data_IF_030069952949
#
_entry.id   IF_030069952949
#
_cell.length_a   1.000
_cell.length_b   1.000
_cell.length_c   1.000
_cell.angle_alpha   90.00
_cell.angle_beta   90.00
_cell.angle_gamma   90.00
#
_symmetry.space_group_name_H-M   'P 1'
#
loop_
_entity.id
_entity.type
_entity.pdbx_description
1 polymer ?
#
# COMPACT_ATOMS: atom_id res chain seq x y z
N UNK A 1 19.62 68.30 75.16
CA UNK A 1 19.68 68.66 73.29
C UNK A 1 18.79 66.94 73.15
N UNK A 2 17.73 66.79 72.84
CA UNK A 2 16.59 67.63 71.74
C UNK A 2 17.18 67.68 70.49
N UNK A 3 16.91 66.82 69.07
CA UNK A 3 16.39 67.65 68.27
C UNK A 3 16.25 65.97 67.40
N UNK A 4 14.43 66.17 66.65
CA UNK A 4 13.73 65.72 65.96
C UNK A 4 14.15 64.06 64.90
N UNK A 5 12.94 63.16 65.03
CA UNK A 5 12.40 62.58 63.82
C UNK A 5 11.67 63.34 62.96
N UNK A 6 11.12 62.84 61.23
CA UNK A 6 9.97 61.96 61.18
C UNK A 6 10.39 60.81 60.05
N UNK A 7 9.48 59.87 60.29
CA UNK A 7 8.89 58.95 59.48
C UNK A 7 8.58 59.62 57.98
N UNK A 8 8.82 58.69 57.08
CA UNK A 8 7.83 58.61 55.52
C UNK A 8 7.79 57.19 55.09
N UNK A 9 7.00 56.12 54.88
CA UNK A 9 6.44 55.49 54.44
C UNK A 9 6.46 55.85 52.38
N UNK A 10 7.46 55.01 51.86
CA UNK A 10 6.46 54.67 50.69
C UNK A 10 6.48 53.54 50.53
N UNK A 11 4.83 52.75 49.76
CA UNK A 11 4.25 51.68 49.62
C UNK A 11 4.12 51.64 48.07
N UNK A 12 5.02 51.67 46.99
CA UNK A 12 4.76 51.97 45.61
C UNK A 12 5.12 50.60 44.99
N UNK A 13 3.91 49.66 44.52
CA UNK A 13 3.32 49.01 43.55
C UNK A 13 4.76 48.44 42.46
N UNK A 14 4.95 47.38 42.99
CA UNK A 14 5.83 46.43 42.05
C UNK A 14 4.57 46.02 41.11
N UNK A 15 3.90 46.36 39.56
CA UNK A 15 2.95 45.69 38.80
C UNK A 15 3.44 44.73 38.14
N UNK A 16 3.41 43.56 38.69
CA UNK A 16 3.57 42.31 37.75
C UNK A 16 2.73 42.35 36.69
N UNK A 17 3.51 42.88 35.68
CA UNK A 17 2.66 42.36 33.99
C UNK A 17 3.49 41.20 33.73
N UNK A 18 2.34 40.55 34.49
CA UNK A 18 2.32 38.69 33.49
C UNK A 18 1.29 39.18 32.24
N UNK A 19 2.62 39.16 31.40
CA UNK A 19 1.67 39.50 29.59
C UNK A 19 0.86 38.06 29.67
N UNK A 20 0.04 37.49 29.69
CA UNK A 20 -0.52 36.32 29.03
C UNK A 20 -0.44 36.78 27.63
N UNK A 21 0.43 36.03 27.36
CA UNK A 21 0.70 35.47 26.17
C UNK A 21 0.12 34.60 26.06
N UNK A 22 -1.05 34.52 25.23
CA UNK A 22 -2.24 33.47 24.77
C UNK A 22 -1.60 32.31 24.29
N UNK A 23 -1.21 31.30 24.39
CA UNK A 23 -0.56 30.13 23.63
C UNK A 23 -1.01 30.60 22.48
N UNK A 24 -0.51 30.56 21.49
CA UNK A 24 -0.18 30.47 20.17
C UNK A 24 -0.70 29.11 19.64
N UNK A 25 -1.63 28.54 19.44
CA UNK A 25 -2.30 26.98 19.45
C UNK A 25 -1.33 26.70 18.31
N UNK A 26 -0.68 25.36 19.14
CA UNK A 26 0.53 24.73 18.47
C UNK A 26 -0.45 24.10 16.75
N UNK A 27 -0.32 24.50 15.76
CA UNK A 27 -0.58 24.08 14.62
C UNK A 27 -0.68 22.58 14.45
N UNK A 28 -1.38 22.04 14.95
CA UNK A 28 -1.22 20.44 15.49
C UNK A 28 -1.77 20.13 14.37
N UNK A 29 -1.48 18.71 13.81
CA UNK A 29 -2.36 17.90 12.61
C UNK A 29 -4.17 17.68 12.64
N UNK A 30 -4.54 17.92 12.08
CA UNK A 30 -6.45 17.86 12.68
C UNK A 30 -6.25 16.38 11.81
N UNK A 31 -8.22 15.80 12.28
CA UNK A 31 -8.60 14.93 11.12
C UNK A 31 -9.81 15.81 10.88
N UNK A 32 -10.06 15.75 9.43
CA UNK A 32 -11.88 16.22 9.50
C UNK A 32 -12.39 15.29 9.84
N UNK A 33 -13.06 14.63 10.85
CA UNK A 33 -13.79 13.96 11.29
C UNK A 33 -15.88 14.52 10.96
N UNK A 34 -15.91 13.73 9.41
CA UNK A 34 -17.34 14.96 9.25
C UNK A 34 -18.23 13.61 8.92
N UNK A 35 -19.01 13.07 10.66
CA UNK A 35 -20.29 12.38 9.85
C UNK A 35 -21.10 13.78 9.27
N UNK A 36 -21.16 13.11 7.79
CA UNK A 36 -21.96 13.97 7.01
C UNK A 36 -21.63 14.85 6.20
N UNK A 37 -20.24 14.78 5.61
CA UNK A 37 -19.29 15.95 4.77
C UNK A 37 -18.66 15.07 3.53
N UNK A 38 -18.99 13.38 3.39
CA UNK A 38 -18.52 12.78 2.71
C UNK A 38 -17.18 12.07 2.57
N UNK A 39 -16.43 12.78 3.79
CA UNK A 39 -14.91 12.19 3.10
C UNK A 39 -13.90 11.75 4.49
N UNK A 40 -12.44 12.18 4.69
CA UNK A 40 -11.63 12.02 5.58
C UNK A 40 -10.75 12.65 5.31
N UNK A 41 -9.65 13.51 6.16
CA UNK A 41 -8.75 13.83 5.60
C UNK A 41 -7.89 14.08 7.00
N UNK A 42 -6.36 15.02 7.17
CA UNK A 42 -5.48 14.96 7.62
C UNK A 42 -4.81 16.18 7.40
N UNK A 43 -4.73 17.10 8.20
CA UNK A 43 -4.48 18.63 7.57
C UNK A 43 -3.70 19.30 8.93
N UNK A 44 -2.97 20.08 7.91
CA UNK A 44 -2.68 21.27 8.98
C UNK A 44 -1.73 22.71 8.40
N UNK A 45 -2.57 23.59 8.72
CA UNK A 45 -3.12 24.93 8.57
C UNK A 45 -1.69 25.50 9.29
N UNK A 46 -0.62 25.66 8.47
CA UNK A 46 0.57 26.56 9.30
C UNK A 46 0.27 28.33 9.54
N UNK A 47 -0.71 28.66 8.18
CA UNK A 47 -0.79 30.03 7.84
C UNK A 47 -2.61 29.99 8.27
N UNK A 48 -2.78 30.75 9.19
CA UNK A 48 -4.24 31.15 9.47
C UNK A 48 -4.32 32.34 10.23
N UNK A 49 -4.32 33.56 9.04
CA UNK A 49 -4.12 34.71 10.25
C UNK A 49 -5.58 35.28 10.04
N UNK A 50 -5.79 35.61 10.92
CA UNK A 50 -7.34 36.47 11.23
C UNK A 50 -7.27 37.95 10.91
N UNK A 51 -6.54 38.50 10.80
CA UNK A 51 -6.64 39.64 10.55
C UNK A 51 -6.42 40.62 8.84
N UNK A 52 -5.93 39.59 8.61
CA UNK A 52 -5.35 39.36 6.81
C UNK A 52 -6.52 38.82 6.23
N UNK A 53 -7.11 37.35 6.70
CA UNK A 53 -8.18 36.59 5.97
C UNK A 53 -7.27 35.20 5.69
N UNK A 54 -5.64 35.55 5.39
CA UNK A 54 -4.65 34.31 4.50
C UNK A 54 -4.84 33.29 5.10
N UNK A 55 -4.66 32.26 5.03
CA UNK A 55 -4.77 30.84 4.92
C UNK A 55 -4.03 30.37 3.76
N UNK A 56 -3.16 29.17 4.73
CA UNK A 56 -2.59 27.78 4.09
C UNK A 56 -2.99 26.58 4.82
N UNK A 57 -3.35 25.68 4.38
CA UNK A 57 -3.57 24.73 4.68
C UNK A 57 -2.94 23.75 3.88
N UNK A 58 -2.11 22.88 4.34
CA UNK A 58 -1.85 21.29 3.82
C UNK A 58 -3.07 20.26 4.29
N UNK A 59 -3.12 19.42 2.99
CA UNK A 59 -3.97 18.26 3.37
C UNK A 59 -3.60 16.78 2.59
N UNK A 60 -3.61 15.62 3.28
CA UNK A 60 -4.33 14.24 2.54
C UNK A 60 -5.17 13.64 3.11
N UNK A 61 -6.30 13.56 1.99
CA UNK A 61 -7.51 13.24 2.08
C UNK A 61 -8.33 12.86 1.10
N UNK A 62 -9.58 12.16 1.14
CA UNK A 62 -10.49 12.02 0.15
C UNK A 62 -11.83 12.50 0.60
N UNK A 63 -12.26 12.54 -0.35
CA UNK A 63 -14.14 13.14 -0.65
C UNK A 63 -15.05 12.15 -1.05
N UNK A 64 -16.12 11.61 -0.32
CA UNK A 64 -16.62 10.66 -0.84
C UNK A 64 -16.26 9.74 -1.11
N UNK A 65 -16.41 8.88 -2.30
CA UNK A 65 -15.57 7.62 -2.74
C UNK A 65 -14.42 8.06 -3.16
N UNK A 66 -13.87 9.16 -3.68
CA UNK A 66 -13.03 9.72 -4.47
C UNK A 66 -11.69 9.35 -3.85
N UNK A 67 -10.61 8.78 -5.08
CA UNK A 67 -9.18 8.08 -4.02
C UNK A 67 -8.57 9.39 -3.01
N UNK A 68 -7.64 8.87 -2.38
CA UNK A 68 -6.96 9.51 -1.58
C UNK A 68 -5.86 10.09 -2.61
N UNK A 69 -5.69 11.99 -2.38
CA UNK A 69 -5.11 12.90 -2.79
C UNK A 69 -4.54 13.99 -1.70
N UNK A 70 -3.37 14.34 -2.25
CA UNK A 70 -2.83 15.62 -1.71
C UNK A 70 -3.74 17.21 -2.04
N UNK A 71 -4.21 18.10 -0.78
CA UNK A 71 -4.76 19.05 -1.20
C UNK A 71 -3.79 20.25 -0.70
N UNK A 72 -3.73 21.54 -1.51
CA UNK A 72 -3.53 23.33 -1.12
C UNK A 72 -4.54 23.99 -0.81
N UNK A 73 -4.65 24.41 0.26
CA UNK A 73 -5.88 25.14 0.42
C UNK A 73 -5.49 26.93 0.50
N UNK A 74 -5.38 27.65 -0.38
CA UNK A 74 -5.16 29.25 0.13
C UNK A 74 -6.65 30.22 0.01
N UNK A 75 -6.58 31.15 0.84
CA UNK A 75 -6.97 32.06 0.81
C UNK A 75 -6.07 33.52 1.09
N UNK A 76 -6.71 34.11 -0.05
CA UNK A 76 -5.79 35.35 -0.39
C UNK A 76 -4.23 35.17 -1.42
N UNK A 77 -4.10 36.13 -2.01
CA UNK A 77 -3.26 35.85 -2.87
C UNK A 77 -3.82 35.50 -4.39
N UNK A 78 -2.70 35.29 -4.95
CA UNK A 78 -2.51 34.76 -6.67
C UNK A 78 -2.09 33.06 -7.03
N UNK A 79 -2.32 32.21 -7.54
CA UNK A 79 -1.42 30.77 -7.72
C UNK A 79 -1.64 30.78 -8.80
N UNK A 80 -0.62 29.96 -9.24
CA UNK A 80 -0.30 29.47 -11.05
C UNK A 80 -1.71 28.34 -11.01
N UNK A 81 -2.05 27.94 -12.20
CA UNK A 81 -2.83 26.79 -12.58
C UNK A 81 -2.09 25.48 -12.00
N UNK A 82 -0.94 25.43 -12.38
CA UNK A 82 0.19 24.32 -12.11
C UNK A 82 1.61 24.46 -11.15
N UNK A 83 1.24 23.98 -10.37
CA UNK A 83 3.37 24.14 -9.40
C UNK A 83 3.18 23.12 -8.99
N UNK A 84 4.73 23.18 -8.93
CA UNK A 84 5.33 21.99 -8.48
C UNK A 84 5.89 22.16 -7.08
N UNK A 85 5.41 21.42 -6.38
CA UNK A 85 5.80 21.65 -4.60
C UNK A 85 6.89 20.37 -3.76
N UNK A 86 8.01 21.36 -3.41
CA UNK A 86 8.81 20.27 -3.22
C UNK A 86 8.74 20.35 -1.30
N UNK A 87 8.75 19.16 -0.84
CA UNK A 87 8.05 19.07 0.98
C UNK A 87 9.60 18.39 1.06
N UNK A 88 10.23 19.07 2.27
CA UNK A 88 11.40 18.53 3.12
C UNK A 88 11.06 18.28 4.43
N UNK A 89 11.45 16.67 5.32
CA UNK A 89 11.33 16.43 6.59
C UNK A 89 12.11 16.67 7.53
N UNK A 90 12.80 17.33 8.59
CA UNK A 90 13.49 17.33 9.72
C UNK A 90 15.12 17.89 8.67
N UNK A 91 14.94 18.91 7.93
CA UNK A 91 15.68 19.31 6.83
C UNK A 91 16.40 18.21 5.50
N UNK A 92 15.79 17.32 5.45
CA UNK A 92 15.98 16.46 4.28
C UNK A 92 14.96 16.46 2.87
N UNK A 93 15.29 16.30 2.16
CA UNK A 93 14.14 16.28 1.11
C UNK A 93 13.55 14.79 0.99
N UNK A 94 11.91 14.76 1.28
CA UNK A 94 11.04 14.03 1.45
C UNK A 94 10.30 13.64 0.04
N UNK A 95 9.91 14.63 -0.42
CA UNK A 95 9.48 14.24 -1.88
C UNK A 95 8.67 15.68 -2.70
N UNK A 96 8.54 15.38 -4.36
CA UNK A 96 8.06 16.42 -5.24
C UNK A 96 6.70 16.04 -5.80
N UNK A 97 6.04 17.01 -5.31
CA UNK A 97 4.90 16.98 -5.75
C UNK A 97 4.33 18.02 -6.96
N UNK A 98 3.42 17.28 -8.12
CA UNK A 98 2.67 18.54 -9.52
C UNK A 98 1.03 18.80 -8.96
N UNK A 99 0.99 19.47 -8.27
CA UNK A 99 -0.35 20.41 -8.24
C UNK A 99 -0.56 21.17 -9.27
N UNK A 100 -2.07 20.68 -9.20
CA UNK A 100 -2.87 21.21 -10.23
C UNK A 100 -4.29 22.10 -9.64
N UNK A 101 -4.95 22.90 -10.22
CA UNK A 101 -5.60 23.95 -9.87
C UNK A 101 -7.39 23.23 -9.94
N UNK A 102 -7.73 22.64 -8.99
CA UNK A 102 -9.10 22.68 -8.52
C UNK A 102 -10.63 23.34 -8.67
N UNK A 103 -12.03 23.22 -9.28
CA UNK A 103 -12.52 24.21 -8.96
C UNK A 103 -13.20 24.41 -7.13
N UNK A 104 -12.98 25.55 -6.65
CA UNK A 104 -13.57 26.15 -5.56
C UNK A 104 -14.23 27.72 -5.81
N UNK A 105 -15.02 27.85 -5.00
CA UNK A 105 -15.86 28.76 -4.79
C UNK A 105 -15.53 30.29 -4.06
N UNK A 106 -14.71 29.99 -3.12
CA UNK A 106 -14.15 31.16 -2.17
C UNK A 106 -12.77 31.49 -1.61
N UNK A 107 -12.02 30.18 -2.58
CA UNK A 107 -10.41 30.07 -2.00
C UNK A 107 -9.55 29.20 -3.12
N UNK A 108 -8.32 29.27 -3.04
CA UNK A 108 -7.54 28.17 -4.79
C UNK A 108 -7.72 27.02 -4.01
N UNK A 109 -8.03 26.17 -4.40
CA UNK A 109 -7.67 24.59 -3.91
C UNK A 109 -6.66 24.20 -5.30
N UNK A 110 -5.93 23.51 -4.81
CA UNK A 110 -4.12 22.90 -5.20
C UNK A 110 -4.88 21.24 -4.98
N UNK A 111 -4.61 20.46 -6.10
CA UNK A 111 -4.68 18.97 -5.50
C UNK A 111 -4.03 18.06 -6.22
N UNK A 112 -3.10 17.16 -5.84
CA UNK A 112 -2.06 16.23 -6.41
C UNK A 112 -2.66 14.95 -6.16
N UNK A 113 -2.91 13.76 -6.97
CA UNK A 113 -2.82 12.68 -7.21
C UNK A 113 -2.21 11.93 -6.27
N UNK A 114 -2.39 11.34 -5.20
CA UNK A 114 -1.82 10.06 -4.50
C UNK A 114 -1.66 9.20 -5.53
N UNK A 115 -0.13 8.80 -5.32
CA UNK A 115 1.09 7.43 -6.23
C UNK A 115 1.49 6.77 -4.51
N UNK A 116 0.36 5.78 -4.48
CA UNK A 116 1.15 4.70 -3.15
C UNK A 116 2.59 4.15 -3.44
N UNK A 117 2.88 4.36 -4.72
CA UNK A 117 4.79 3.74 -4.94
C UNK A 117 5.54 5.11 -5.11
N UNK A 118 4.92 6.02 -5.34
CA UNK A 118 5.56 7.14 -5.37
C UNK A 118 5.96 8.14 -3.76
N UNK A 119 4.65 8.10 -3.23
CA UNK A 119 4.38 8.72 -1.82
C UNK A 119 5.01 7.73 -0.37
N UNK A 120 4.67 6.93 -0.60
CA UNK A 120 4.82 5.94 0.50
C UNK A 120 6.00 6.59 1.28
N UNK A 121 6.96 6.79 1.05
CA UNK A 121 8.09 6.69 1.59
C UNK A 121 8.14 8.66 2.13
N UNK A 122 7.32 9.26 1.58
CA UNK A 122 6.87 10.26 1.78
C UNK A 122 6.11 10.67 3.31
N UNK A 123 5.11 10.00 3.16
CA UNK A 123 3.82 9.85 4.01
C UNK A 123 4.32 8.70 5.35
N UNK A 124 5.40 8.11 5.28
CA UNK A 124 6.15 7.58 5.99
C UNK A 124 6.97 8.69 7.05
N UNK A 125 7.33 9.18 6.79
CA UNK A 125 8.59 10.45 6.66
C UNK A 125 7.84 11.87 7.35
N UNK A 126 6.35 12.07 6.86
CA UNK A 126 5.50 12.71 7.32
C UNK A 126 4.93 12.33 8.60
N UNK A 127 4.82 11.08 8.72
CA UNK A 127 3.91 10.76 10.49
C UNK A 127 4.83 10.57 11.14
N UNK A 128 6.66 10.19 11.20
CA UNK A 128 7.59 10.30 12.11
C UNK A 128 8.03 10.90 12.00
N UNK A 129 8.55 12.08 11.28
CA UNK A 129 9.07 13.24 11.53
C UNK A 129 8.48 14.49 12.46
N UNK A 130 9.83 15.53 12.80
CA UNK A 130 9.16 16.60 13.57
C UNK A 130 8.84 18.01 13.11
N UNK A 131 9.46 18.37 12.50
CA UNK A 131 9.02 19.55 11.17
C UNK A 131 8.70 18.86 9.89
N UNK A 132 7.90 19.90 9.28
CA UNK A 132 8.61 19.87 7.66
C UNK A 132 8.12 21.22 7.07
N UNK A 133 8.84 21.38 5.59
CA UNK A 133 8.78 22.47 4.77
C UNK A 133 8.39 22.14 3.39
N UNK A 134 7.57 23.20 3.38
CA UNK A 134 6.96 23.20 1.41
C UNK A 134 7.58 24.45 0.52
N UNK A 135 7.75 24.00 -0.18
CA UNK A 135 8.64 25.07 -0.73
C UNK A 135 7.58 25.43 -2.28
N UNK A 136 6.89 25.88 -2.21
CA UNK A 136 5.62 25.97 -3.65
C UNK A 136 7.17 27.11 -4.46
N UNK A 137 6.87 26.61 -5.60
CA UNK A 137 7.96 26.99 -7.11
C UNK A 137 6.88 28.09 -7.86
N UNK A 138 6.94 29.02 -7.50
CA UNK A 138 6.29 30.06 -8.01
C UNK A 138 7.09 30.88 -9.63
N UNK A 139 6.97 31.08 -10.49
CA UNK A 139 7.62 31.40 -11.63
C UNK A 139 8.27 32.96 -11.37
N UNK A 140 7.74 33.65 -10.08
CA UNK A 140 8.48 34.57 -9.38
C UNK A 140 9.84 34.48 -8.12
N UNK A 141 9.33 33.10 -7.82
CA UNK A 141 10.67 32.30 -6.89
C UNK A 141 9.66 31.19 -6.08
N UNK A 142 10.65 30.84 -5.15
CA UNK A 142 10.44 30.19 -4.12
C UNK A 142 9.83 30.35 -3.60
N UNK A 143 8.78 29.87 -2.65
CA UNK A 143 8.36 30.07 -1.34
C UNK A 143 8.28 29.18 -0.44
N UNK A 144 8.70 29.37 1.06
CA UNK A 144 8.62 28.01 1.81
C UNK A 144 8.05 28.39 2.82
N UNK A 145 7.08 27.74 3.59
CA UNK A 145 5.90 27.64 4.42
C UNK A 145 6.31 26.48 5.06
N UNK A 146 6.71 26.52 6.92
CA UNK A 146 7.58 25.95 7.41
C UNK A 146 6.07 25.27 8.44
N UNK A 147 5.96 23.97 8.36
CA UNK A 147 4.56 23.17 9.30
C UNK A 147 5.04 22.33 10.29
N UNK A 148 4.15 22.09 11.67
CA UNK A 148 4.46 21.26 12.70
C UNK A 148 3.95 19.83 12.67
N UNK A 149 4.80 18.63 12.64
CA UNK A 149 4.42 17.44 12.64
C UNK A 149 3.71 16.75 13.73
N UNK A 150 3.41 17.94 14.79
CA UNK A 150 2.78 16.91 16.02
C UNK A 150 1.37 16.63 15.74
N UNK A 151 1.13 15.14 15.55
CA UNK A 151 -0.32 14.43 15.33
C UNK A 151 -0.20 14.52 14.36
N UNK A 152 0.88 14.29 13.15
CA UNK A 152 0.79 13.95 11.89
C UNK A 152 0.56 12.23 11.67
N UNK A 153 1.50 11.78 12.84
CA UNK A 153 1.56 10.03 12.99
C UNK A 153 -0.12 9.43 12.77
N UNK A 154 -0.79 10.33 13.85
CA UNK A 154 -2.29 9.54 14.25
C UNK A 154 -3.35 10.31 12.90
N UNK A 155 -3.24 10.91 12.78
CA UNK A 155 -4.10 11.66 11.91
C UNK A 155 -3.76 11.26 10.40
N UNK A 156 -2.75 11.12 9.99
CA UNK A 156 -2.29 10.72 8.51
C UNK A 156 -2.91 9.24 8.64
N UNK A 157 -2.51 8.32 9.80
CA UNK A 157 -2.61 6.89 10.02
C UNK A 157 -4.08 6.45 10.04
N UNK A 158 -5.21 7.73 10.40
CA UNK A 158 -6.71 7.44 10.33
C UNK A 158 -7.34 7.68 9.06
N UNK A 159 -6.39 8.44 8.00
CA UNK A 159 -7.30 8.75 6.69
C UNK A 159 -6.41 7.87 5.41
N UNK A 160 -5.10 7.20 5.95
CA UNK A 160 -4.75 6.24 4.95
C UNK A 160 -5.61 4.65 5.36
N UNK A 161 -6.13 4.67 6.42
CA UNK A 161 -7.00 3.73 6.94
C UNK A 161 -8.58 3.71 6.17
N UNK A 162 -8.79 4.74 6.33
CA UNK A 162 -10.49 5.44 6.04
C UNK A 162 -10.75 5.28 4.05
N UNK A 163 -9.55 5.84 3.74
CA UNK A 163 -9.81 6.61 2.35
C UNK A 163 -9.67 5.20 1.29
N UNK A 164 -10.10 5.08 -0.05
CA UNK A 164 -9.57 4.50 -0.60
C UNK A 164 -8.58 5.12 -1.55
N UNK A 165 -8.02 4.19 -1.43
CA UNK A 165 -6.43 4.26 -2.10
C UNK A 165 -6.55 4.26 -3.73
N UNK A 166 -5.74 5.02 -4.71
CA UNK A 166 -5.99 5.35 -5.89
C UNK A 166 -5.32 4.07 -6.62
N UNK A 167 -6.02 3.82 -7.56
CA UNK A 167 -5.67 2.07 -8.03
C UNK A 167 -4.65 3.23 -9.21
N UNK A 168 -3.28 2.49 -9.74
CA UNK A 168 -2.53 3.62 -10.81
C UNK A 168 -2.68 2.54 -11.63
N UNK A 169 -3.07 3.26 -12.98
CA UNK A 169 -2.57 2.42 -14.03
C UNK A 169 -1.00 2.04 -14.34
N UNK A 170 -0.77 1.16 -14.99
CA UNK A 170 0.33 0.23 -15.17
C UNK A 170 1.00 0.24 -16.44
N UNK A 171 2.12 0.44 -17.00
CA UNK A 171 2.26 0.41 -18.78
C UNK A 171 2.89 -1.09 -19.00
N UNK A 172 3.49 -1.41 -17.55
CA UNK A 172 3.89 -2.32 -17.33
C UNK A 172 4.45 -2.86 -16.21
N UNK A 173 3.05 -4.79 -15.72
CA UNK A 173 2.62 -4.84 -14.24
C UNK A 173 3.96 -5.84 -14.44
N UNK A 174 4.35 -6.47 -14.91
CA UNK A 174 5.73 -7.29 -14.70
C UNK A 174 7.09 -6.66 -14.52
N UNK A 175 7.22 -5.43 -14.74
CA UNK A 175 8.32 -4.33 -14.24
C UNK A 175 8.07 -4.01 -13.28
N UNK A 176 7.05 -3.21 -12.60
CA UNK A 176 7.24 -2.99 -11.70
C UNK A 176 6.59 -4.21 -10.49
N UNK A 177 6.09 -5.70 -10.96
CA UNK A 177 6.21 -6.65 -9.65
C UNK A 177 7.26 -7.04 -9.61
N UNK A 178 8.19 -6.93 -10.54
CA UNK A 178 9.57 -7.52 -10.42
C UNK A 178 10.80 -6.69 -9.50
N UNK A 179 10.91 -4.98 -9.93
CA UNK A 179 11.36 -4.09 -8.69
C UNK A 179 10.82 -4.44 -7.40
N UNK A 180 9.44 -4.56 -6.70
CA UNK A 180 8.41 -4.86 -5.87
C UNK A 180 9.86 -6.37 -4.96
N UNK A 181 9.39 -7.21 -5.87
CA UNK A 181 10.22 -8.76 -5.47
C UNK A 181 11.79 -8.70 -5.47
N UNK A 182 12.58 -8.16 -6.33
CA UNK A 182 14.13 -7.55 -6.11
C UNK A 182 14.55 -6.61 -4.60
N UNK A 183 13.45 -5.85 -4.68
CA UNK A 183 13.71 -5.08 -3.20
C UNK A 183 13.48 -6.14 -1.97
N UNK A 184 12.40 -6.38 -2.31
CA UNK A 184 11.80 -7.39 -0.94
C UNK A 184 12.84 -8.61 -0.54
N UNK A 185 13.54 -9.21 -1.68
CA UNK A 185 14.46 -10.18 -1.76
C UNK A 185 16.21 -9.76 -1.38
N UNK A 186 16.64 -8.31 -1.87
CA UNK A 186 17.60 -7.44 -1.24
C UNK A 186 17.12 -6.80 0.31
N UNK A 187 16.12 -6.65 0.62
CA UNK A 187 16.08 -6.67 2.26
C UNK A 187 16.49 -7.66 3.25
N UNK A 188 16.63 -8.54 2.38
CA UNK A 188 16.86 -10.35 3.66
C UNK A 188 18.41 -10.93 3.01
N UNK A 189 19.22 -9.80 1.83
CA UNK A 189 20.00 -10.38 1.51
C UNK A 189 20.43 -10.85 0.26
N UNK A 190 19.29 -11.13 -0.64
CA UNK A 190 19.17 -12.49 -1.80
C UNK A 190 19.27 -11.43 -3.28
N UNK A 191 18.97 -12.50 -3.82
CA UNK A 191 19.17 -11.89 -5.27
C UNK A 191 18.04 -12.73 -5.95
N UNK A 192 17.70 -12.32 -7.10
CA UNK A 192 16.50 -12.95 -7.75
C UNK A 192 16.61 -13.39 -8.95
N UNK A 193 16.32 -14.89 -9.21
CA UNK A 193 16.55 -15.24 -10.42
C UNK A 193 15.01 -15.69 -11.39
N UNK A 194 15.15 -15.13 -12.53
CA UNK A 194 13.53 -15.20 -13.49
C UNK A 194 13.29 -16.39 -13.71
N UNK A 195 12.53 -16.68 -13.83
CA UNK A 195 11.73 -18.57 -14.48
C UNK A 195 11.02 -17.66 -15.57
N UNK A 196 10.70 -18.40 -16.80
CA UNK A 196 9.93 -18.10 -18.18
C UNK A 196 8.09 -17.64 -17.88
N UNK A 197 7.67 -18.17 -16.80
CA UNK A 197 6.24 -18.18 -16.64
C UNK A 197 5.75 -16.86 -15.66
N UNK A 198 7.27 -16.24 -15.52
CA UNK A 198 6.86 -15.32 -14.82
C UNK A 198 5.66 -14.01 -15.11
N UNK A 199 5.28 -13.95 -16.71
CA UNK A 199 4.46 -13.43 -16.62
C UNK A 199 3.61 -14.31 -18.02
N UNK A 200 2.39 -14.40 -17.75
CA UNK A 200 1.58 -14.73 -18.85
C UNK A 200 0.38 -13.46 -19.56
N UNK A 201 0.14 -13.62 -20.98
CA UNK A 201 -0.89 -12.94 -21.18
C UNK A 201 -2.01 -13.59 -21.97
N UNK A 202 -2.88 -13.28 -21.42
CA UNK A 202 -4.64 -13.83 -22.33
C UNK A 202 -5.51 -13.26 -22.10
N UNK A 203 -6.67 -12.85 -22.33
CA UNK A 203 -7.43 -12.67 -22.22
C UNK A 203 -8.58 -13.33 -21.08
N UNK A 204 -8.43 -12.59 -20.07
CA UNK A 204 -9.38 -13.04 -18.65
C UNK A 204 -10.99 -12.83 -18.88
N UNK A 205 -11.05 -11.35 -19.44
CA UNK A 205 -12.74 -10.47 -19.11
C UNK A 205 -13.52 -10.95 -20.30
N UNK A 206 -12.51 -11.53 -21.90
CA UNK A 206 -13.39 -11.69 -22.38
C UNK A 206 -13.63 -10.38 -23.81
N UNK A 207 -12.69 -9.46 -23.38
CA UNK A 207 -12.93 -7.86 -24.19
C UNK A 207 -12.23 -8.34 -25.31
N UNK A 208 -11.71 -9.27 -25.51
CA UNK A 208 -10.41 -9.42 -26.95
C UNK A 208 -9.04 -8.85 -26.92
N UNK A 209 -8.41 -7.97 -25.76
CA UNK A 209 -7.63 -7.34 -25.23
C UNK A 209 -7.00 -8.20 -24.27
N UNK A 210 -5.48 -8.31 -24.48
CA UNK A 210 -4.79 -9.24 -23.80
C UNK A 210 -4.67 -8.89 -22.39
N UNK A 211 -4.77 -9.43 -21.59
CA UNK A 211 -4.84 -9.30 -19.71
C UNK A 211 -3.34 -9.63 -19.55
N UNK A 212 -2.68 -9.02 -18.06
CA UNK A 212 -1.45 -9.74 -17.75
C UNK A 212 -1.69 -10.59 -16.40
N UNK A 213 -0.89 -11.90 -16.27
CA UNK A 213 -1.16 -12.71 -15.30
C UNK A 213 0.17 -12.99 -14.71
N UNK A 214 0.82 -12.16 -13.70
CA UNK A 214 1.94 -12.41 -12.86
C UNK A 214 1.82 -13.21 -11.88
N UNK A 215 2.92 -14.54 -12.47
CA UNK A 215 3.29 -15.79 -11.01
C UNK A 215 4.74 -15.08 -10.52
N UNK A 216 4.36 -14.76 -9.07
CA UNK A 216 5.67 -14.28 -8.38
C UNK A 216 6.34 -15.26 -7.70
N UNK A 217 5.82 -16.77 -8.17
CA UNK A 217 7.02 -17.76 -7.79
C UNK A 217 8.08 -18.26 -8.60
N UNK A 218 7.50 -17.66 -10.11
CA UNK A 218 8.32 -17.74 -10.99
C UNK A 218 9.99 -16.45 -10.85
N UNK A 219 9.30 -15.02 -9.83
CA UNK A 219 10.60 -14.61 -9.40
C UNK A 219 11.40 -15.02 -8.05
N UNK A 220 12.60 -16.24 -8.50
CA UNK A 220 12.58 -16.46 -7.25
C UNK A 220 13.78 -16.34 -6.62
N UNK A 221 13.50 -15.74 -4.79
CA UNK A 221 14.69 -15.10 -4.30
C UNK A 221 15.64 -16.43 -3.59
N UNK A 222 17.14 -15.80 -4.11
CA UNK A 222 17.90 -16.71 -3.25
C UNK A 222 17.87 -17.30 -1.51
N UNK A 223 17.41 -16.15 -0.86
CA UNK A 223 17.83 -16.74 0.09
C UNK A 223 16.23 -17.26 0.78
N UNK A 224 14.95 -17.17 -0.11
CA UNK A 224 13.94 -17.07 0.04
C UNK A 224 13.30 -17.91 -0.79
N UNK A 225 13.27 -19.36 -1.64
CA UNK A 225 12.24 -19.38 -2.69
C UNK A 225 11.12 -19.38 -2.46
N UNK A 226 10.82 -20.03 -1.55
CA UNK A 226 9.16 -19.38 -0.99
C UNK A 226 8.33 -18.40 -0.77
N UNK A 227 9.34 -17.10 -1.02
CA UNK A 227 9.10 -15.73 -0.33
C UNK A 227 7.37 -15.41 -0.98
N UNK A 228 7.22 -16.07 -1.65
CA UNK A 228 5.73 -15.61 -2.32
C UNK A 228 4.51 -17.11 -2.46
N UNK A 229 5.38 -17.86 -1.88
CA UNK A 229 4.57 -19.28 -1.58
C UNK A 229 4.46 -20.05 -0.41
N UNK A 230 3.13 -20.34 0.17
CA UNK A 230 2.70 -21.13 0.84
C UNK A 230 1.67 -22.38 0.94
N UNK A 231 1.43 -22.82 2.24
CA UNK A 231 0.75 -24.13 2.13
C UNK A 231 -0.72 -23.95 1.05
N UNK A 232 -0.98 -22.13 1.13
CA UNK A 232 -2.68 -21.99 0.10
C UNK A 232 -2.05 -22.30 -0.91
N UNK A 233 -0.64 -21.83 -1.94
CA UNK A 233 -0.22 -21.89 -3.38
C UNK A 233 0.99 -20.77 -3.30
N UNK A 234 0.80 -20.51 -4.01
CA UNK A 234 1.51 -18.75 -4.28
C UNK A 234 0.54 -17.82 -4.50
N UNK A 235 1.54 -16.52 -4.42
CA UNK A 235 0.57 -15.16 -5.33
C UNK A 235 0.86 -14.94 -6.85
N UNK A 236 -0.21 -14.94 -7.37
CA UNK A 236 -0.52 -14.56 -8.58
C UNK A 236 -0.80 -13.38 -8.34
N UNK A 237 -1.28 -12.78 -9.49
CA UNK A 237 -1.32 -11.39 -9.59
C UNK A 237 -2.32 -11.02 -11.09
N UNK A 238 -3.38 -10.16 -11.17
CA UNK A 238 -4.61 -10.61 -12.52
C UNK A 238 -4.32 -8.84 -12.73
N UNK A 239 -3.89 -8.52 -13.79
CA UNK A 239 -3.72 -6.93 -14.41
C UNK A 239 -5.19 -6.84 -15.67
N UNK A 240 -6.33 -6.14 -15.86
CA UNK A 240 -7.08 -6.07 -17.02
C UNK A 240 -6.03 -5.01 -17.73
N UNK A 241 -6.52 -5.17 -18.99
CA UNK A 241 -5.84 -3.95 -20.06
C UNK A 241 -6.93 -3.35 -20.10
N UNK A 242 -6.77 -1.91 -20.16
CA UNK A 242 -7.73 -0.72 -19.65
C UNK A 242 -7.23 0.17 -20.48
N UNK A 243 -7.83 0.65 -22.15
CA UNK A 243 -7.11 1.17 -22.69
C UNK A 243 -5.76 0.81 -23.45
N UNK A 244 -5.00 2.06 -23.03
CA UNK A 244 -3.33 1.94 -23.22
C UNK A 244 -2.41 1.39 -21.92
N UNK A 245 -3.05 1.20 -21.11
CA UNK A 245 -2.40 0.77 -19.63
C UNK A 245 -3.60 -0.25 -18.94
N UNK A 246 -2.59 -0.92 -17.78
CA UNK A 246 -3.60 -1.82 -16.80
C UNK A 246 -3.44 -1.56 -15.68
N UNK A 247 -5.00 -2.32 -15.25
CA UNK A 247 -5.12 -2.13 -13.87
C UNK A 247 -5.44 -3.30 -13.16
N UNK A 248 -4.62 -3.24 -11.52
CA UNK A 248 -4.51 -4.41 -11.12
C UNK A 248 -5.85 -4.60 -10.55
N UNK A 249 -6.11 -5.70 -11.07
CA UNK A 249 -7.44 -6.34 -10.58
C UNK A 249 -7.48 -7.63 -8.95
N UNK A 250 -6.69 -7.99 -8.74
CA UNK A 250 -6.73 -8.75 -7.98
C UNK A 250 -4.84 -9.26 -7.35
N UNK A 251 -4.68 -9.10 -6.66
CA UNK A 251 -3.09 -10.51 -6.10
C UNK A 251 -3.37 -11.12 -4.53
N UNK A 252 -3.20 -12.71 -4.59
CA UNK A 252 -3.11 -13.04 -3.84
C UNK A 252 -2.57 -14.43 -3.97
N UNK A 253 -3.12 -15.57 -2.77
CA UNK A 253 -2.11 -16.33 -2.46
C UNK A 253 -3.32 -17.55 -3.06
N UNK A 254 -2.78 -18.28 -4.45
CA UNK A 254 -4.11 -19.20 -4.79
C UNK A 254 -3.25 -20.15 -5.16
N UNK A 255 -4.01 -21.60 -5.60
CA UNK A 255 -3.87 -22.68 -5.90
C UNK A 255 -3.65 -22.73 -7.50
N UNK A 256 -4.33 -22.73 -8.24
CA UNK A 256 -4.86 -22.23 -9.48
C UNK A 256 -6.14 -21.30 -9.77
N UNK A 257 -5.87 -21.21 -11.30
CA UNK A 257 -7.46 -20.04 -11.77
C UNK A 257 -7.84 -21.11 -13.21
N UNK A 258 -9.09 -20.32 -13.39
CA UNK A 258 -9.55 -20.60 -14.98
C UNK A 258 -10.37 -19.15 -15.28
N UNK A 259 -9.68 -18.73 -16.35
CA UNK A 259 -10.61 -17.47 -17.33
C UNK A 259 -11.90 -18.59 -17.92
N UNK A 260 -12.92 -18.34 -17.19
CA UNK A 260 -14.24 -18.57 -17.72
C UNK A 260 -15.16 -17.82 -18.50
N UNK A 261 -15.97 -18.35 -19.62
CA UNK A 261 -16.58 -17.34 -20.48
C UNK A 261 -17.38 -16.52 -20.18
N UNK A 262 -17.45 -15.30 -20.61
CA UNK A 262 -18.67 -14.31 -20.32
C UNK A 262 -17.56 -13.19 -18.80
N UNK A 263 -16.19 -12.84 -19.00
CA UNK A 263 -15.84 -12.27 -17.95
C UNK A 263 -15.69 -12.93 -16.56
N UNK A 264 -15.85 -14.49 -16.41
CA UNK A 264 -15.40 -14.67 -15.14
C UNK A 264 -14.28 -15.91 -14.76
N UNK A 265 -13.70 -15.15 -13.81
CA UNK A 265 -12.60 -15.50 -12.62
C UNK A 265 -12.99 -16.55 -11.84
N UNK A 266 -12.33 -17.88 -11.99
CA UNK A 266 -12.31 -18.81 -10.89
C UNK A 266 -10.82 -18.40 -10.29
N UNK A 267 -10.91 -18.90 -9.33
CA UNK A 267 -9.66 -18.69 -8.28
C UNK A 267 -10.59 -19.78 -7.43
N UNK A 268 -8.95 -20.83 -7.30
CA UNK A 268 -9.05 -22.00 -6.47
C UNK A 268 -8.12 -21.83 -5.06
N UNK A 269 -8.37 -22.06 -4.35
CA UNK A 269 -7.79 -21.23 -3.15
C UNK A 269 -7.59 -22.57 -1.89
N UNK A 270 -6.95 -21.72 -0.73
CA UNK A 270 -6.78 -22.89 0.67
C UNK A 270 -8.44 -22.82 1.13
N UNK A 271 -8.43 -23.88 1.98
CA UNK A 271 -10.35 -24.04 2.39
C UNK A 271 -10.08 -22.89 3.90
N UNK A 272 -9.44 -22.47 4.01
CA UNK A 272 -9.51 -21.25 5.21
C UNK A 272 -10.93 -20.25 4.43
N UNK A 273 -10.41 -19.94 3.24
CA UNK A 273 -10.61 -19.07 2.60
C UNK A 273 -12.73 -19.11 2.11
N UNK A 274 -13.14 -20.65 2.59
CA UNK A 274 -14.25 -20.44 2.76
C UNK A 274 -14.65 -21.00 3.81
N UNK A 275 -14.04 -20.49 5.07
CA UNK A 275 -14.36 -21.35 6.31
C UNK A 275 -14.08 -22.57 6.75
N UNK A 276 -13.03 -23.35 5.74
CA UNK A 276 -13.04 -24.34 6.33
C UNK A 276 -11.66 -25.02 6.62
N UNK A 277 -11.59 -26.26 6.81
CA UNK A 277 -9.83 -26.57 6.85
C UNK A 277 -8.69 -26.18 5.86
N UNK A 278 -7.80 -26.10 6.05
CA UNK A 278 -6.85 -25.28 5.12
C UNK A 278 -6.07 -26.76 4.12
N UNK A 279 -6.63 -27.95 4.22
CA UNK A 279 -6.22 -28.98 3.09
C UNK A 279 -7.94 -28.81 2.50
N UNK A 280 -8.78 -28.27 2.85
CA UNK A 280 -10.05 -28.45 1.86
C UNK A 280 -10.04 -27.66 0.66
N UNK A 281 -10.92 -27.90 -0.20
CA UNK A 281 -10.89 -27.06 -1.49
C UNK A 281 -11.88 -25.96 -1.27
N UNK A 282 -11.42 -24.97 -1.66
CA UNK A 282 -12.40 -23.90 -1.58
C UNK A 282 -12.02 -23.13 -3.09
N UNK A 283 -13.57 -22.53 -3.98
CA UNK A 283 -13.52 -22.12 -4.88
C UNK A 283 -14.59 -21.34 -5.34
N UNK A 284 -13.74 -20.01 -5.47
CA UNK A 284 -14.72 -18.40 -5.80
C UNK A 284 -14.55 -18.17 -7.65
N UNK A 285 -15.72 -18.00 -8.00
CA UNK A 285 -15.87 -17.75 -9.20
C UNK A 285 -16.54 -16.12 -9.27
N UNK A 286 -15.66 -15.36 -9.99
CA UNK A 286 -16.03 -13.67 -9.53
C UNK A 286 -16.74 -13.02 -10.70
N UNK A 287 -16.97 -12.45 -10.97
CA UNK A 287 -17.68 -11.36 -12.41
C UNK A 287 -16.63 -10.47 -12.50
N UNK A 288 -15.65 -10.58 -13.59
CA UNK A 288 -14.45 -9.47 -13.54
C UNK A 288 -14.75 -8.78 -15.15
N UNK A 289 -16.13 -8.50 -15.36
CA UNK A 289 -16.25 -7.57 -16.48
C UNK A 289 -16.20 -6.29 -16.52
N UNK A 290 -15.55 -5.19 -17.54
CA UNK A 290 -15.33 -3.65 -16.94
C UNK A 290 -14.46 -4.14 -15.74
N UNK A 291 -14.81 -2.97 -14.71
CA UNK A 291 -14.42 -3.01 -13.43
C UNK A 291 -14.53 -3.69 -11.78
N UNK A 292 -15.40 -4.68 -12.54
CA UNK A 292 -16.26 -4.93 -11.45
C UNK A 292 -15.26 -6.78 -11.22
N UNK A 293 -15.34 -6.38 -9.97
CA UNK A 293 -14.52 -7.86 -9.09
C UNK A 293 -15.60 -8.62 -7.97
N UNK A 294 -16.93 -9.04 -8.37
CA UNK A 294 -18.12 -9.56 -7.72
C UNK A 294 -17.93 -10.97 -7.70
N UNK A 295 -17.96 -11.64 -6.33
CA UNK A 295 -18.14 -12.81 -5.67
C UNK A 295 -19.58 -13.18 -6.81
N UNK A 296 -19.37 -14.22 -7.75
CA UNK A 296 -20.54 -14.84 -7.83
C UNK A 296 -21.23 -16.22 -7.66
N UNK A 297 -20.38 -16.59 -7.02
CA UNK A 297 -20.38 -18.32 -6.55
C UNK A 297 -19.31 -18.53 -5.66
N UNK A 298 -19.39 -18.99 -4.52
CA UNK A 298 -18.61 -19.59 -3.70
C UNK A 298 -18.61 -21.39 -3.38
N UNK A 299 -17.90 -22.13 -3.25
CA UNK A 299 -17.67 -23.71 -3.41
C UNK A 299 -16.97 -24.26 -2.07
N UNK A 300 -17.10 -25.01 -1.35
CA UNK A 300 -16.54 -25.54 -0.54
C UNK A 300 -16.40 -27.18 -0.51
N UNK A 301 -15.46 -27.70 -0.27
CA UNK A 301 -15.01 -28.77 0.00
C UNK A 301 -15.41 -29.65 -1.37
N UNK A 302 -15.94 -31.12 -0.82
CA UNK A 302 -16.49 -31.69 -2.49
C UNK A 302 -17.02 -31.26 -3.30
N UNK A 303 -17.70 -30.05 -3.06
CA UNK A 303 -18.72 -29.49 -4.42
C UNK A 303 -17.67 -29.10 -4.86
N UNK A 304 -16.42 -27.83 -4.16
CA UNK A 304 -15.18 -26.90 -4.87
C UNK A 304 -13.94 -28.64 -5.50
N UNK A 305 -14.39 -29.64 -5.09
CA UNK A 305 -13.00 -30.52 -5.85
C UNK A 305 -13.79 -31.17 -7.20
N UNK A 306 -15.17 -31.25 -6.88
CA UNK A 306 -15.87 -31.67 -8.15
C UNK A 306 -15.77 -30.58 -9.32
N UNK A 307 -16.05 -29.17 -8.75
CA UNK A 307 -15.83 -28.67 -10.11
C UNK A 307 -14.37 -28.26 -10.00
N UNK A 308 -13.25 -28.30 -9.45
CA UNK A 308 -11.99 -28.52 -10.18
C UNK A 308 -11.67 -28.89 -10.94
N UNK A 309 -12.22 -30.68 -10.58
CA UNK A 309 -11.81 -31.86 -11.20
C UNK A 309 -12.60 -31.56 -12.71
N UNK A 310 -13.33 -31.02 -12.99
CA UNK A 310 -14.35 -31.08 -14.41
C UNK A 310 -13.43 -29.98 -14.95
N UNK A 311 -12.99 -28.75 -14.34
CA UNK A 311 -11.84 -27.94 -15.12
C UNK A 311 -11.41 -28.69 -15.23
N UNK A 312 -10.11 -29.06 -14.92
CA UNK A 312 -8.85 -29.65 -15.72
C UNK A 312 -9.48 -31.07 -16.39
N UNK A 313 -10.80 -31.32 -16.75
CA UNK A 313 -10.54 -32.65 -17.61
C UNK A 313 -11.08 -31.43 -18.87
N UNK A 314 -11.88 -30.66 -18.68
CA UNK A 314 -11.80 -29.76 -19.80
C UNK A 314 -10.72 -29.08 -20.75
N UNK A 315 -10.09 -28.74 -19.83
CA UNK A 315 -8.60 -28.02 -19.88
C UNK A 315 -7.84 -29.26 -20.92
N UNK A 316 -7.77 -30.65 -20.36
CA UNK A 316 -6.70 -31.20 -21.30
C UNK A 316 -7.42 -32.09 -22.24
N UNK A 317 -8.55 -31.40 -23.19
CA UNK A 317 -8.79 -32.02 -24.19
C UNK A 317 -8.46 -31.13 -25.47
N UNK A 318 -8.09 -29.77 -25.21
CA UNK A 318 -7.05 -29.52 -26.10
C UNK A 318 -5.14 -29.31 -26.28
N UNK A 319 -4.89 -30.25 -25.97
CA UNK A 319 -3.93 -31.27 -25.97
C UNK A 319 -3.78 -31.76 -27.47
N UNK A 320 -3.00 -31.22 -28.30
CA UNK A 320 -2.85 -32.30 -30.09
C UNK A 320 -1.90 -33.37 -29.31
N UNK A 321 -3.32 -34.55 -30.29
CA UNK A 321 -2.39 -35.86 -29.46
C UNK A 321 -1.11 -35.73 -30.45
N UNK A 322 -0.21 -36.18 -29.46
CA UNK A 322 1.14 -36.29 -30.42
C UNK A 322 1.08 -37.33 -31.81
N UNK A 323 1.43 -36.70 -32.84
CA UNK A 323 1.54 -36.59 -34.54
C UNK A 323 2.17 -38.18 -34.26
N UNK A 324 1.67 -39.33 -34.83
CA UNK A 324 1.98 -40.35 -34.67
C UNK A 324 3.42 -40.44 -35.52
N UNK A 325 4.08 -40.77 -34.21
CA UNK A 325 5.45 -41.06 -34.88
C UNK A 325 5.90 -42.20 -35.91
N UNK A 326 5.90 -41.56 -37.13
CA UNK A 326 5.98 -43.11 -38.25
C UNK A 326 7.35 -43.78 -37.95
N UNK A 327 6.92 -44.84 -36.91
CA UNK A 327 8.25 -45.97 -37.15
C UNK A 327 8.45 -46.58 -38.15
N UNK A 328 9.35 -46.09 -38.69
CA UNK A 328 10.25 -46.67 -39.62
C UNK A 328 10.71 -47.55 -39.50
N UNK A 329 10.79 -48.73 -39.97
CA UNK A 329 11.21 -50.67 -40.08
C UNK A 329 12.37 -50.33 -40.05
N UNK A 330 13.19 -51.10 -39.21
CA UNK A 330 14.60 -51.53 -39.47
C UNK A 330 15.04 -52.13 -40.51
N UNK A 331 15.91 -51.51 -41.20
CA UNK A 331 16.41 -51.98 -41.94
C UNK A 331 17.86 -52.39 -41.93
N UNK A 332 18.85 -53.23 -42.45
CA UNK A 332 20.14 -53.00 -42.85
C UNK A 332 21.54 -53.20 -41.96
N UNK A 333 21.31 -54.73 -41.27
CA UNK A 333 23.28 -55.01 -40.94
C UNK A 333 24.11 -54.94 -41.97
N UNK A 334 24.98 -53.83 -41.67
CA UNK A 334 26.00 -53.31 -42.19
C UNK A 334 27.15 -53.81 -41.51
N UNK A 335 28.03 -54.61 -41.60
CA UNK A 335 29.18 -55.66 -40.90
C UNK A 335 30.12 -54.28 -40.90
N UNK A 336 31.32 -53.63 -40.46
CA UNK A 336 32.21 -52.90 -40.76
C UNK A 336 33.20 -52.57 -39.45
N UNK A 337 34.56 -53.51 -39.88
CA UNK A 337 35.62 -53.67 -38.88
C UNK A 337 36.22 -52.49 -38.12
N UNK A 338 36.67 -52.15 -37.27
CA UNK A 338 37.79 -51.43 -36.99
C UNK A 338 38.34 -50.46 -36.42
N UNK A 339 38.36 -49.22 -35.77
CA UNK A 339 39.62 -48.57 -35.67
C UNK A 339 39.48 -48.36 -34.45
N UNK A 340 41.19 -48.09 -33.62
CA UNK A 340 41.27 -47.96 -32.16
C UNK A 340 41.26 -46.22 -31.53
N UNK A 341 41.03 -46.18 -30.05
CA UNK A 341 40.70 -44.52 -29.65
C UNK A 341 41.84 -43.25 -29.70
N UNK A 342 42.06 -43.24 -30.52
CA UNK A 342 43.32 -42.09 -30.42
C UNK A 342 42.20 -40.94 -29.06
N UNK A 343 43.95 -40.57 -28.39
CA UNK A 343 44.05 -39.74 -27.08
C UNK A 343 43.69 -38.54 -27.56
N UNK A 344 43.02 -37.75 -26.91
CA UNK A 344 43.20 -36.09 -27.18
C UNK A 344 44.66 -35.48 -26.85
N UNK A 345 44.68 -34.32 -27.43
CA UNK A 345 46.00 -33.89 -27.00
C UNK A 345 45.94 -33.13 -25.84
N UNK A 346 47.46 -33.36 -24.70
CA UNK A 346 47.32 -32.50 -23.32
C UNK A 346 47.39 -30.91 -24.09
N UNK A 347 46.57 -29.35 -23.58
CA UNK A 347 46.96 -28.14 -23.74
C UNK A 347 48.42 -28.08 -22.96
N UNK A 348 49.39 -27.23 -22.98
CA UNK A 348 50.32 -27.19 -22.16
C UNK A 348 50.25 -25.78 -21.41
N UNK A 349 50.65 -26.24 -20.64
CA UNK A 349 51.29 -24.95 -19.07
C UNK A 349 51.06 -23.52 -19.34
N UNK A 350 50.05 -23.06 -18.21
CA UNK A 350 50.29 -21.84 -18.30
C UNK A 350 51.32 -21.15 -17.58
N UNK A 351 52.16 -19.79 -17.73
CA UNK A 351 52.89 -19.76 -16.04
C UNK A 351 52.02 -18.51 -15.59
N UNK A 352 52.82 -18.98 -14.39
CA UNK A 352 52.71 -18.39 -13.29
C UNK A 352 52.19 -16.70 -13.35
N UNK A 353 51.28 -15.82 -12.90
CA UNK A 353 51.94 -14.51 -12.89
C UNK A 353 52.94 -14.13 -11.22
N UNK A 354 53.53 -13.10 -12.56
CA UNK A 354 54.71 -12.39 -11.45
C UNK A 354 54.64 -11.48 -10.07
N UNK A 355 54.80 -11.95 -9.14
CA UNK A 355 55.17 -10.94 -7.79
C UNK A 355 55.46 -10.18 -7.70
N UNK A 356 54.46 -9.08 -7.67
CA UNK A 356 54.33 -7.61 -7.66
C UNK A 356 54.10 -7.28 -5.79
N UNK A 357 55.39 -6.56 -5.46
CA UNK A 357 55.49 -6.01 -4.17
C UNK A 357 54.91 -4.69 -3.80
N UNK A 358 53.98 -4.79 -3.15
CA UNK A 358 53.31 -3.90 -2.59
C UNK A 358 52.79 -3.75 -1.09
N UNK A 359 54.09 -3.19 -0.23
CA UNK A 359 53.36 -3.03 1.16
C UNK A 359 52.75 -1.99 1.58
N UNK A 360 51.87 -2.35 2.17
CA UNK A 360 51.29 -1.33 2.90
C UNK A 360 50.85 -1.38 4.34
N UNK A 361 51.43 -0.45 5.07
CA UNK A 361 51.79 -0.36 6.64
C UNK A 361 50.45 -1.47 7.61
N UNK A 362 50.57 -1.96 9.00
CA UNK A 362 50.20 -2.22 9.92
C UNK A 362 48.81 -1.47 10.54
N UNK A 363 47.56 -2.20 10.21
CA UNK A 363 46.40 -1.90 11.13
C UNK A 363 46.73 -2.77 12.23
N UNK A 364 46.41 -1.12 13.60
CA UNK A 364 46.53 -1.26 14.98
C UNK A 364 45.43 -2.10 15.07
N UNK A 365 45.21 -3.10 16.09
CA UNK A 365 44.53 -3.67 16.23
C UNK A 365 42.99 -3.45 18.17
N UNK A 366 42.39 -2.92 17.34
CA UNK A 366 41.18 -2.22 18.58
C UNK A 366 40.30 -3.17 18.94
N UNK A 367 40.46 -3.48 20.51
CA UNK A 367 39.44 -4.67 20.79
C UNK A 367 37.66 -4.15 20.83
N UNK A 368 37.23 -5.22 19.96
CA UNK A 368 35.71 -5.66 20.16
C UNK A 368 35.13 -5.22 20.95
N UNK A 369 34.25 -4.29 21.23
CA UNK A 369 33.23 -4.26 22.61
C UNK A 369 32.28 -5.27 21.87
N UNK A 370 31.79 -5.68 23.51
CA UNK A 370 30.88 -7.08 23.77
C UNK A 370 29.86 -6.78 22.95
N UNK A 371 29.27 -7.75 21.73
CA UNK A 371 27.85 -8.66 21.96
C UNK A 371 27.14 -8.59 22.77
N UNK A 372 25.90 -7.62 23.08
CA UNK A 372 25.29 -7.67 23.63
C UNK A 372 23.96 -8.22 22.79
N UNK A 373 23.38 -9.41 23.94
CA UNK A 373 22.08 -10.49 23.13
C UNK A 373 21.27 -9.00 22.21
N UNK A 374 20.79 -9.17 21.20
CA UNK A 374 19.75 -8.77 20.54
C UNK A 374 18.44 -9.61 20.98
N UNK A 375 17.50 -8.65 21.83
CA UNK A 375 15.87 -9.41 22.10
C UNK A 375 15.07 -9.45 20.61
N UNK A 376 14.89 -10.62 20.63
CA UNK A 376 14.30 -11.48 19.91
C UNK A 376 12.92 -10.13 19.65
N UNK A 377 12.63 -10.33 18.21
CA UNK A 377 12.07 -10.29 17.05
C UNK A 377 11.01 -10.91 17.12
N UNK A 378 10.06 -10.90 18.18
CA UNK A 378 8.62 -11.64 18.01
C UNK A 378 8.00 -11.42 16.56
N UNK A 379 8.29 -12.40 15.69
CA UNK A 379 6.99 -12.29 14.64
C UNK A 379 5.37 -12.44 15.17
N UNK A 380 4.68 -11.27 15.17
CA UNK A 380 3.37 -11.66 15.21
C UNK A 380 2.99 -12.76 14.39
N UNK A 381 1.97 -13.31 14.54
CA UNK A 381 1.66 -14.54 14.13
C UNK A 381 0.24 -13.92 13.95
N UNK A 382 -0.33 -14.42 12.90
CA UNK A 382 -1.68 -14.61 12.74
C UNK A 382 -2.58 -15.01 13.85
N UNK A 383 -3.38 -14.23 14.36
CA UNK A 383 -4.39 -14.63 15.58
C UNK A 383 -5.58 -13.47 15.15
N UNK A 384 -6.64 -14.59 14.80
CA UNK A 384 -7.56 -14.46 14.66
C UNK A 384 -8.54 -14.41 15.66
N UNK A 385 -8.98 -13.02 16.16
CA UNK A 385 -9.66 -12.86 16.97
C UNK A 385 -11.27 -13.05 16.94
N UNK A 386 -11.30 -14.35 16.67
CA UNK A 386 -12.11 -15.15 16.76
C UNK A 386 -13.12 -14.38 18.06
N UNK A 387 -13.81 -14.01 18.38
CA UNK A 387 -15.52 -13.05 19.07
C UNK A 387 -15.87 -15.08 19.74
N UNK A 388 -15.66 -15.43 21.00
CA UNK A 388 -16.61 -16.64 21.10
C UNK A 388 -17.67 -15.80 21.83
N UNK A 389 -18.91 -15.94 21.22
CA UNK A 389 -19.86 -15.45 21.76
C UNK A 389 -20.13 -16.37 22.62
N UNK A 390 -20.12 -16.19 24.24
CA UNK A 390 -20.48 -16.80 25.40
C UNK A 390 -21.88 -16.93 25.24
N UNK A 391 -22.40 -19.02 25.72
CA UNK A 391 -23.21 -19.47 26.50
C UNK A 391 -24.52 -18.30 26.75
N UNK A 392 -25.56 -18.59 27.01
CA UNK A 392 -26.52 -17.70 27.15
C UNK A 392 -26.92 -17.54 28.59
N UNK A 393 -27.51 -16.74 29.14
CA UNK A 393 -28.18 -16.27 30.05
C UNK A 393 -29.80 -16.00 29.69
N UNK A 394 -30.90 -16.60 30.16
CA UNK A 394 -31.95 -16.57 29.77
C UNK A 394 -32.89 -15.20 30.31
N UNK A 395 -33.25 -14.59 29.49
CA UNK A 395 -34.19 -13.84 29.57
C UNK A 395 -35.78 -13.73 29.84
N UNK A 396 -36.21 -13.36 31.29
CA UNK A 396 -37.77 -13.84 31.94
C UNK A 396 -38.55 -13.57 30.90
N UNK A 397 -39.81 -14.44 30.81
CA UNK A 397 -40.45 -14.21 29.72
C UNK A 397 -41.56 -13.64 31.22
N UNK A 398 -41.62 -12.27 31.05
CA UNK A 398 -43.30 -11.26 31.94
C UNK A 398 -42.86 -10.04 31.24
N UNK A 399 -43.60 -9.37 30.32
CA UNK A 399 -44.41 -7.99 30.52
C UNK A 399 -45.22 -7.92 29.43
N UNK A 400 -46.77 -8.15 30.14
CA UNK A 400 -48.34 -8.05 29.55
C UNK A 400 -48.39 -6.42 28.98
N UNK A 401 -48.61 -6.48 27.46
CA UNK A 401 -49.14 -5.02 27.23
C UNK A 401 -50.49 -4.39 27.51
N UNK A 402 -49.81 -3.12 27.79
CA UNK A 402 -51.11 -2.32 28.59
C UNK A 402 -51.22 -1.13 27.58
N UNK A 403 -52.48 -0.93 27.01
CA UNK A 403 -52.48 -0.13 26.07
C UNK A 403 -54.07 1.28 26.50
N UNK A 404 -53.48 2.50 26.94
CA UNK A 404 -53.66 3.53 27.31
C UNK A 404 -52.90 4.61 27.07
N UNK A 405 -53.28 5.17 25.84
CA UNK A 405 -53.22 7.04 26.68
C UNK A 405 -52.77 7.49 24.80
N UNK A 406 -53.77 8.88 24.84
CA UNK A 406 -53.97 9.11 23.80
C UNK A 406 -52.84 10.38 23.00
N UNK A 407 -53.14 10.65 21.69
CA UNK A 407 -52.55 11.94 21.04
C UNK A 407 -52.92 13.31 21.40
N UNK A 408 -51.43 13.92 21.10
CA UNK A 408 -51.80 15.33 21.69
C UNK A 408 -52.02 16.40 20.50
N UNK A 409 -53.83 16.95 20.76
CA UNK A 409 -54.08 18.27 20.82
C UNK A 409 -53.58 19.15 19.46
N UNK A 410 -54.71 18.82 18.57
CA UNK A 410 -55.15 20.33 17.76
C UNK A 410 -55.13 21.83 18.36
N UNK A 411 -54.60 22.54 18.18
CA UNK A 411 -54.53 23.87 18.66
C UNK A 411 -55.43 24.98 17.95
N UNK A 412 -56.94 25.33 17.89
CA UNK A 412 -57.58 26.58 17.58
C UNK A 412 -57.34 28.10 18.00
N UNK A 413 -57.18 28.71 16.56
CA UNK A 413 -57.64 30.11 17.06
C UNK A 413 -57.06 31.02 18.53
N UNK A 414 -56.64 32.05 18.08
CA UNK A 414 -56.46 33.41 18.51
C UNK A 414 -56.73 34.18 17.14
N UNK A 415 -57.96 35.42 16.58
CA UNK A 415 -57.79 36.08 15.58
C UNK A 415 -58.37 37.48 16.30
N UNK A 416 -57.56 38.37 16.74
CA UNK A 416 -58.13 39.75 16.26
C UNK A 416 -57.03 40.60 16.78
#
# INVERSE_FOLDING_TARGET
MNIFAPVRYCLALVFALVAFATPLAAQDWGNTDQEGAGGAGAYVCPLDDAETGNLFCFRLGCTDDAPLRFEINIVGGDAPDALDVELSVDGRAAGLLGFSRAPAEDHISLTAPFDPRLHRGLVTRLREGIRAEVSLDYPDGAQTVEMSLRGSGRALGAVLATCPMPEVPLNDPASVVLDQIVTECAAIGGTVAMEQSFERREDLDGDGVEDVVIDYAAAVCSEMASLYCGSGGCTVGFFLARGDAYKRLFDGVIRNYAALPGGRLALDLHGTACGLYGFEACRKVFDITGDNFALLEELGGEAAEAAMAAQDAEAGTDEPAPAPVDEAAPEGMGSGSGSEPQAAPTEPDAPPPPADEARAPEAVNEPEPDRMPVPGSVWLGDDDAVILLGEGEALPTDLTADPTEPAPGENPDTGL
#
